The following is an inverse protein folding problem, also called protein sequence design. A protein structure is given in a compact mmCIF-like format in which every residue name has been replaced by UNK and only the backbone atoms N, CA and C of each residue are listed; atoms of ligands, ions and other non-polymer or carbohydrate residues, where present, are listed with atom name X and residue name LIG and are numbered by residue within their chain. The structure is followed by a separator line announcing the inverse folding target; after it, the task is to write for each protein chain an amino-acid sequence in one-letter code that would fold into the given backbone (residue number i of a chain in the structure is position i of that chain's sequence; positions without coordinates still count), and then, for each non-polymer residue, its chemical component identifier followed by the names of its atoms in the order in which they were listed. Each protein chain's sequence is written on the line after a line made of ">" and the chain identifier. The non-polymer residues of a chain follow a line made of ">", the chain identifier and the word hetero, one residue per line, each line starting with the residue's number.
data_IF_423372274257
#
_entry.id   IF_423372274257
#
_cell.length_a   1.000
_cell.length_b   1.000
_cell.length_c   1.000
_cell.angle_alpha   90.00
_cell.angle_beta   90.00
_cell.angle_gamma   90.00
#
_symmetry.space_group_name_H-M   'P 1'
#
loop_
_entity.id
_entity.type
_entity.pdbx_description
1 polymer ?
#
# COMPACT_ATOMS: atom_id res chain seq x y z
N UNK A 1 -18.51 -0.58 -25.92
CA UNK A 1 -19.36 0.93 -25.68
C UNK A 1 -18.43 1.82 -24.92
N UNK A 2 -17.91 2.89 -25.83
CA UNK A 2 -17.15 3.29 -24.08
C UNK A 2 -18.55 4.04 -23.02
N UNK A 3 -17.60 4.10 -21.99
CA UNK A 3 -18.10 4.41 -20.99
C UNK A 3 -17.04 5.80 -20.18
N UNK A 4 -17.86 7.03 -19.68
CA UNK A 4 -16.84 8.15 -18.83
C UNK A 4 -16.60 7.34 -17.75
N UNK A 5 -15.78 7.75 -16.56
CA UNK A 5 -15.04 7.27 -16.00
C UNK A 5 -15.84 7.32 -14.66
N UNK A 6 -16.43 9.03 -14.50
CA UNK A 6 -17.41 9.04 -13.54
C UNK A 6 -18.84 7.99 -13.40
N UNK A 7 -19.36 7.84 -14.91
CA UNK A 7 -20.26 6.73 -14.85
C UNK A 7 -19.55 5.74 -14.59
N UNK A 8 -18.58 5.61 -14.73
CA UNK A 8 -18.29 3.68 -14.82
C UNK A 8 -18.44 3.75 -12.61
N UNK A 9 -17.79 4.81 -12.46
CA UNK A 9 -17.24 5.06 -10.76
C UNK A 9 -18.32 5.34 -10.49
N UNK A 10 -19.60 5.39 -10.44
CA UNK A 10 -20.98 5.59 -10.35
C UNK A 10 -21.94 4.33 -10.17
N UNK A 11 -21.13 3.62 -11.37
CA UNK A 11 -21.81 2.18 -11.60
C UNK A 11 -21.15 1.07 -10.61
N UNK A 12 -20.07 1.10 -10.53
CA UNK A 12 -19.03 0.52 -9.28
C UNK A 12 -19.57 0.29 -8.09
N UNK A 13 -20.01 1.75 -7.63
CA UNK A 13 -20.54 1.97 -6.07
C UNK A 13 -22.03 1.74 -5.67
N UNK A 14 -22.59 1.57 -6.83
CA UNK A 14 -23.94 0.48 -6.83
C UNK A 14 -23.55 -1.10 -6.50
N UNK A 15 -22.38 -1.54 -6.73
CA UNK A 15 -22.08 -2.89 -5.91
C UNK A 15 -21.97 -2.68 -4.48
N UNK A 16 -21.87 -4.09 -3.65
CA UNK A 16 -21.53 -4.25 -2.28
C UNK A 16 -20.28 -4.17 -2.20
N UNK A 17 -19.69 -3.22 -1.47
CA UNK A 17 -18.45 -2.18 -0.87
C UNK A 17 -18.18 -3.02 0.50
N UNK A 18 -17.31 -4.07 0.55
CA UNK A 18 -17.07 -4.73 1.73
C UNK A 18 -15.73 -3.71 2.62
N UNK A 19 -15.19 -2.80 1.65
CA UNK A 19 -14.19 -1.76 2.52
C UNK A 19 -14.85 -0.67 3.28
N UNK A 20 -16.65 -0.38 2.94
CA UNK A 20 -16.93 0.35 3.56
C UNK A 20 -18.21 -0.06 4.58
N UNK A 21 -18.80 -1.33 4.40
CA UNK A 21 -19.70 -2.15 5.21
C UNK A 21 -19.21 -3.11 5.79
N UNK A 22 -19.55 -3.70 6.74
CA UNK A 22 -19.29 -5.18 6.74
C UNK A 22 -20.27 -6.34 5.93
N UNK A 23 -19.19 -7.12 5.83
CA UNK A 23 -19.93 -8.57 4.88
C UNK A 23 -20.58 -9.17 6.29
N UNK A 24 -21.77 -9.72 5.43
CA UNK A 24 -22.50 -11.00 5.72
C UNK A 24 -22.34 -12.32 5.21
N UNK A 25 -21.96 -12.98 5.71
CA UNK A 25 -21.44 -14.39 4.88
C UNK A 25 -20.13 -14.31 4.54
N UNK A 26 -20.11 -15.90 4.27
CA UNK A 26 -18.59 -15.81 4.03
C UNK A 26 -17.99 -15.65 2.46
N UNK A 27 -16.63 -15.29 2.34
CA UNK A 27 -15.63 -14.49 1.38
C UNK A 27 -15.45 -15.84 0.06
N UNK A 28 -15.51 -16.08 -0.99
CA UNK A 28 -15.55 -17.13 -2.23
C UNK A 28 -14.70 -16.51 -3.64
N UNK A 29 -14.19 -17.37 -3.98
CA UNK A 29 -13.84 -17.13 -5.44
C UNK A 29 -14.75 -17.33 -6.31
N UNK A 30 -15.71 -18.02 -6.43
CA UNK A 30 -16.40 -18.76 -6.92
C UNK A 30 -17.14 -17.66 -8.22
N UNK A 31 -17.30 -16.60 -7.25
CA UNK A 31 -18.18 -15.26 -8.39
C UNK A 31 -16.98 -14.78 -9.31
N UNK A 32 -16.06 -14.75 -9.08
CA UNK A 32 -14.67 -14.17 -9.47
C UNK A 32 -14.06 -15.10 -10.47
N UNK A 33 -14.05 -15.94 -10.35
CA UNK A 33 -13.51 -17.27 -11.04
C UNK A 33 -14.04 -17.87 -12.00
N UNK A 34 -15.42 -17.41 -12.04
CA UNK A 34 -16.95 -17.63 -13.26
C UNK A 34 -16.72 -16.61 -14.35
N UNK A 35 -16.78 -15.43 -13.33
CA UNK A 35 -16.44 -14.08 -14.29
C UNK A 35 -15.56 -14.04 -15.30
N UNK A 36 -13.96 -14.08 -14.48
CA UNK A 36 -12.52 -14.42 -15.10
C UNK A 36 -13.19 -15.26 -16.33
N UNK A 37 -13.57 -16.23 -15.95
CA UNK A 37 -13.00 -17.76 -17.07
C UNK A 37 -14.55 -17.32 -18.32
N UNK A 38 -15.76 -16.58 -18.26
CA UNK A 38 -16.78 -15.85 -19.37
C UNK A 38 -16.13 -14.94 -20.31
N UNK A 39 -15.09 -14.44 -19.34
CA UNK A 39 -14.12 -13.31 -19.89
C UNK A 39 -12.85 -13.76 -20.20
N UNK A 40 -12.90 -15.05 -21.04
CA UNK A 40 -11.24 -15.58 -21.49
C UNK A 40 -10.51 -15.59 -20.79
N UNK A 41 -10.07 -15.57 -19.50
CA UNK A 41 -9.36 -15.14 -18.24
C UNK A 41 -8.78 -13.75 -18.82
N UNK A 42 -8.75 -12.53 -18.84
CA UNK A 42 -7.63 -11.75 -19.19
C UNK A 42 -6.77 -11.72 -18.00
N UNK A 43 -6.48 -12.24 -17.03
CA UNK A 43 -5.21 -12.12 -15.92
C UNK A 43 -4.37 -13.13 -16.50
N UNK A 44 -4.35 -13.55 -17.29
CA UNK A 44 -3.42 -14.61 -18.26
C UNK A 44 -2.83 -14.28 -19.42
N UNK A 45 -3.12 -12.99 -19.45
CA UNK A 45 -2.35 -12.49 -21.07
C UNK A 45 -0.99 -12.01 -20.66
N UNK A 46 -0.72 -11.87 -19.55
CA UNK A 46 0.74 -11.61 -19.11
C UNK A 46 1.06 -12.03 -18.07
N UNK A 47 2.68 -11.71 -17.54
CA UNK A 47 2.99 -12.50 -16.40
C UNK A 47 2.75 -11.95 -14.98
N UNK A 48 2.60 -12.53 -13.83
CA UNK A 48 1.99 -11.80 -12.74
C UNK A 48 3.19 -11.76 -11.26
N UNK A 49 3.25 -10.96 -10.48
CA UNK A 49 3.94 -11.15 -9.01
C UNK A 49 2.76 -10.64 -8.50
N UNK A 50 2.01 -11.54 -7.73
CA UNK A 50 1.27 -11.42 -6.70
C UNK A 50 1.89 -11.23 -5.08
N UNK A 51 1.06 -10.25 -4.31
CA UNK A 51 1.66 -9.44 -3.39
C UNK A 51 0.01 -9.33 -1.92
N UNK A 52 0.63 -10.65 -0.91
CA UNK A 52 0.08 -10.62 0.03
C UNK A 52 0.72 -10.10 1.42
N UNK A 53 0.06 -9.72 2.65
CA UNK A 53 0.65 -9.82 4.15
C UNK A 53 -0.04 -8.36 4.24
N UNK A 54 0.36 -8.19 5.65
CA UNK A 54 -0.30 -7.02 7.01
C UNK A 54 0.45 -5.53 6.49
N UNK A 55 1.46 -5.58 6.49
CA UNK A 55 2.01 -3.88 6.41
C UNK A 55 3.25 -4.34 5.14
N UNK A 56 3.69 -3.63 4.54
CA UNK A 56 4.55 -3.33 3.13
C UNK A 56 3.38 -3.68 1.85
N UNK A 57 2.40 -4.25 1.93
CA UNK A 57 2.09 -4.55 0.52
C UNK A 57 2.13 -3.67 -0.66
N UNK A 58 1.77 -2.57 -0.52
CA UNK A 58 1.47 -1.52 -1.89
C UNK A 58 2.79 -0.65 -1.72
N UNK A 59 3.61 -1.13 -0.77
CA UNK A 59 5.18 -0.77 -1.26
C UNK A 59 5.96 -2.06 -1.68
N UNK A 60 5.97 -2.86 -1.59
CA UNK A 60 6.79 -4.00 -2.49
C UNK A 60 6.18 -4.15 -3.62
N UNK A 61 4.77 -4.11 -3.69
CA UNK A 61 3.99 -4.28 -4.94
C UNK A 61 4.85 -2.95 -6.12
N UNK A 62 4.97 -1.58 -5.83
CA UNK A 62 5.23 -0.82 -6.15
C UNK A 62 6.95 -0.75 -6.59
N UNK A 63 7.53 -1.15 -5.72
CA UNK A 63 8.93 -1.43 -6.01
C UNK A 63 9.05 -2.24 -7.34
N UNK A 64 8.69 -3.63 -6.82
CA UNK A 64 8.40 -4.96 -7.97
C UNK A 64 8.31 -4.06 -9.29
N UNK A 65 6.98 -3.47 -9.66
CA UNK A 65 6.62 -2.67 -10.75
C UNK A 65 7.34 -1.81 -11.42
N UNK A 66 7.86 -0.87 -10.36
CA UNK A 66 9.33 0.10 -10.37
C UNK A 66 10.42 -0.32 -11.13
N UNK A 67 10.93 -1.75 -10.54
CA UNK A 67 12.24 -2.36 -10.73
C UNK A 67 11.72 -3.19 -12.69
N UNK A 68 10.45 -3.63 -12.64
CA UNK A 68 10.00 -3.71 -14.08
C UNK A 68 10.29 -3.14 -15.00
N UNK A 69 9.85 -1.93 -14.98
CA UNK A 69 9.64 -0.77 -15.80
C UNK A 69 10.92 -0.12 -15.78
N UNK A 70 11.91 -0.25 -14.81
CA UNK A 70 13.08 0.53 -15.09
C UNK A 70 13.96 -0.50 -16.29
N UNK A 71 13.43 -1.65 -16.56
CA UNK A 71 14.12 -2.62 -17.22
C UNK A 71 13.64 -2.69 -18.38
N UNK A 72 12.53 -1.66 -18.63
CA UNK A 72 11.64 -1.61 -19.85
C UNK A 72 10.30 -2.72 -20.30
N UNK A 73 10.11 -3.09 -19.36
CA UNK A 73 8.73 -4.29 -19.24
C UNK A 73 7.66 -2.91 -18.99
N UNK A 74 6.74 -2.84 -19.95
CA UNK A 74 5.33 -2.53 -19.60
C UNK A 74 5.15 -3.46 -18.45
N UNK A 75 4.54 -2.14 -17.49
CA UNK A 75 3.79 -3.10 -15.99
C UNK A 75 2.57 -2.16 -15.98
N UNK A 76 1.42 -3.15 -15.08
CA UNK A 76 0.33 -2.88 -14.32
C UNK A 76 0.88 -2.79 -12.81
N UNK A 77 0.21 -1.82 -12.30
CA UNK A 77 -0.32 -1.99 -11.06
C UNK A 77 -1.13 -2.02 -10.45
N UNK A 78 -2.11 -3.27 -9.77
CA UNK A 78 -2.64 -3.26 -8.57
C UNK A 78 -2.79 -2.74 -7.38
N UNK A 79 -3.18 -1.89 -6.81
CA UNK A 79 -3.11 -1.82 -5.11
C UNK A 79 -4.54 -1.41 -4.79
N UNK A 80 -4.38 -1.38 -3.31
CA UNK A 80 -5.04 -0.61 -2.73
C UNK A 80 -5.23 -0.58 -1.08
N UNK A 81 -5.96 0.36 -0.50
CA UNK A 81 -7.13 1.47 -1.07
C UNK A 81 -6.51 2.59 -1.83
N UNK A 82 -7.35 3.11 -2.85
CA UNK A 82 -6.91 4.59 -3.26
C UNK A 82 -6.74 5.95 -2.78
N UNK A 83 -5.97 7.01 -2.90
CA UNK A 83 -5.89 8.16 -2.14
C UNK A 83 -7.25 8.88 -2.36
N UNK A 84 -7.20 9.56 -3.53
CA UNK A 84 -7.83 10.56 -4.08
C UNK A 84 -8.68 9.54 -5.16
N UNK A 85 -8.31 9.45 -6.24
CA UNK A 85 -9.67 8.44 -7.37
C UNK A 85 -8.75 6.73 -7.24
N UNK A 86 -9.90 6.43 -7.51
CA UNK A 86 -10.02 4.75 -7.98
C UNK A 86 -9.21 4.45 -8.74
N UNK A 87 -9.07 4.88 -10.03
CA UNK A 87 -7.86 4.74 -10.99
C UNK A 87 -6.61 4.67 -11.05
N UNK A 88 -6.34 5.10 -9.10
CA UNK A 88 -5.02 4.83 -8.60
C UNK A 88 -4.53 3.35 -8.49
N UNK A 89 -5.94 2.44 -8.35
CA UNK A 89 -5.92 1.45 -7.71
C UNK A 89 -5.35 0.24 -9.58
N UNK A 90 -5.43 0.81 -10.68
CA UNK A 90 -5.50 0.42 -11.40
C UNK A 90 -4.42 1.44 -12.76
N UNK A 91 -3.10 1.29 -12.47
CA UNK A 91 -2.35 1.71 -13.32
C UNK A 91 -0.98 1.62 -13.83
N UNK A 92 -0.14 2.06 -14.30
CA UNK A 92 1.05 1.71 -14.33
C UNK A 92 2.28 2.23 -12.83
N UNK A 93 3.31 1.98 -12.85
CA UNK A 93 3.87 2.76 -11.52
C UNK A 93 4.07 4.09 -12.02
N UNK A 94 4.24 4.38 -13.19
CA UNK A 94 4.67 5.84 -13.55
C UNK A 94 3.55 6.90 -13.99
N UNK A 95 2.33 6.05 -14.10
CA UNK A 95 1.44 7.04 -14.89
C UNK A 95 0.14 6.80 -14.77
N UNK A 96 -1.18 6.79 -14.90
CA UNK A 96 -2.35 6.53 -15.63
C UNK A 96 -2.02 5.49 -17.13
N UNK A 97 -3.01 4.79 -17.51
CA UNK A 97 -2.88 4.52 -18.67
C UNK A 97 -3.51 5.86 -19.53
N UNK A 98 -3.66 5.77 -20.80
CA UNK A 98 -4.58 5.94 -21.66
C UNK A 98 -6.10 6.03 -20.90
N UNK A 99 -7.03 7.51 -21.45
CA UNK A 99 -8.22 7.21 -20.95
C UNK A 99 -9.29 6.52 -21.48
N UNK A 100 -8.73 6.68 -22.80
CA UNK A 100 -9.73 5.33 -24.12
C UNK A 100 -9.28 4.13 -23.05
N UNK A 101 -8.39 3.26 -22.91
CA UNK A 101 -7.62 2.13 -22.96
C UNK A 101 -9.03 1.85 -21.64
N UNK A 102 -9.01 3.12 -20.50
CA UNK A 102 -9.91 2.52 -19.64
C UNK A 102 -11.42 2.77 -19.57
N UNK A 103 -12.03 3.95 -20.46
CA UNK A 103 -13.08 4.22 -21.23
C UNK A 103 -13.78 2.69 -21.89
N UNK A 104 -12.77 1.93 -22.55
CA UNK A 104 -13.35 0.82 -23.49
C UNK A 104 -13.78 -0.42 -22.33
N UNK A 105 -12.27 -0.56 -21.37
CA UNK A 105 -12.24 -1.51 -20.44
C UNK A 105 -13.57 -1.33 -19.86
N UNK A 106 -14.35 -0.16 -19.28
CA UNK A 106 -15.41 0.02 -18.27
C UNK A 106 -16.42 -0.68 -18.99
N UNK A 107 -16.94 -0.01 -20.60
CA UNK A 107 -17.94 -0.60 -21.18
C UNK A 107 -17.87 -1.63 -21.85
N UNK A 108 -16.43 -2.39 -21.91
CA UNK A 108 -16.49 -3.78 -21.96
C UNK A 108 -17.42 -4.68 -20.73
N UNK A 109 -16.29 -4.62 -19.48
CA UNK A 109 -17.00 -5.00 -18.07
C UNK A 109 -18.26 -4.45 -18.08
N UNK A 110 -19.09 -3.32 -18.19
CA UNK A 110 -20.94 -2.78 -17.33
C UNK A 110 -21.34 -3.99 -18.36
N UNK A 111 -21.17 -3.99 -19.63
CA UNK A 111 -21.92 -4.82 -21.12
C UNK A 111 -21.66 -6.32 -20.47
N UNK A 112 -20.61 -6.66 -20.41
CA UNK A 112 -20.34 -8.14 -19.89
C UNK A 112 -21.31 -8.04 -18.75
N UNK A 113 -21.40 -7.78 -17.50
CA UNK A 113 -22.17 -7.95 -16.37
C UNK A 113 -23.84 -7.70 -15.99
N UNK A 114 -24.17 -7.00 -17.57
CA UNK A 114 -25.10 -6.93 -17.77
C UNK A 114 -26.02 -7.82 -18.72
N UNK A 115 -25.22 -8.68 -19.50
CA UNK A 115 -25.46 -9.55 -20.36
C UNK A 115 -25.51 -10.85 -19.39
N UNK A 116 -24.38 -11.17 -18.52
CA UNK A 116 -24.47 -12.42 -17.59
C UNK A 116 -25.48 -12.05 -16.28
N UNK A 117 -25.96 -11.34 -16.03
CA UNK A 117 -26.78 -10.88 -14.73
C UNK A 117 -27.74 -12.21 -14.42
N UNK A 118 -28.46 -12.10 -15.13
CA UNK A 118 -29.48 -12.97 -15.46
C UNK A 118 -29.23 -14.87 -15.60
N UNK A 119 -28.00 -14.92 -15.79
CA UNK A 119 -27.83 -16.10 -15.93
C UNK A 119 -26.95 -16.53 -14.62
N UNK A 120 -26.76 -15.25 -13.65
CA UNK A 120 -26.00 -15.52 -12.28
C UNK A 120 -26.87 -16.01 -11.45
N UNK A 121 -28.52 -15.23 -11.56
CA UNK A 121 -29.28 -15.34 -10.71
C UNK A 121 -29.92 -16.61 -10.99
N UNK A 122 -30.02 -17.24 -12.14
CA UNK A 122 -30.25 -18.70 -12.50
C UNK A 122 -29.84 -19.48 -11.76
N UNK A 123 -28.27 -19.65 -11.96
CA UNK A 123 -27.16 -20.38 -11.06
C UNK A 123 -27.25 -20.08 -9.77
N UNK A 124 -27.83 -19.49 -9.10
CA UNK A 124 -27.53 -19.05 -7.90
C UNK A 124 -26.29 -18.40 -7.45
N UNK A 125 -25.68 -17.51 -8.15
CA UNK A 125 -24.36 -17.11 -8.02
C UNK A 125 -24.85 -15.67 -6.88
N UNK A 126 -23.64 -15.64 -6.18
CA UNK A 126 -23.84 -14.22 -5.42
C UNK A 126 -23.73 -13.24 -6.31
N UNK A 127 -23.88 -12.12 -5.83
CA UNK A 127 -23.63 -10.84 -6.89
C UNK A 127 -22.17 -10.38 -6.57
N UNK A 128 -21.45 -9.95 -7.91
CA UNK A 128 -20.24 -9.58 -7.85
C UNK A 128 -19.84 -8.30 -6.88
N UNK A 129 -19.35 -8.04 -6.21
CA UNK A 129 -18.41 -7.31 -4.82
C UNK A 129 -17.84 -6.02 -5.80
N UNK A 130 -17.81 -4.80 -4.72
CA UNK A 130 -17.54 -3.40 -5.78
C UNK A 130 -15.56 -3.99 -5.89
N UNK A 131 -14.91 -5.19 -4.98
CA UNK A 131 -13.79 -5.51 -5.18
C UNK A 131 -13.41 -6.88 -6.07
N UNK A 132 -14.42 -7.71 -6.32
CA UNK A 132 -14.26 -7.96 -7.38
C UNK A 132 -14.30 -7.19 -8.78
N UNK A 133 -15.27 -6.96 -8.99
CA UNK A 133 -15.90 -5.62 -10.39
C UNK A 133 -14.04 -4.90 -10.50
N UNK A 134 -13.64 -3.86 -9.46
CA UNK A 134 -12.63 -3.59 -9.71
C UNK A 134 -11.68 -4.25 -10.40
N UNK A 135 -11.23 -5.47 -9.30
CA UNK A 135 -10.10 -6.71 -9.93
C UNK A 135 -10.23 -6.81 -11.33
N UNK A 136 -11.77 -7.21 -11.83
CA UNK A 136 -12.03 -7.78 -13.46
C UNK A 136 -11.51 -6.41 -14.05
N UNK A 137 -11.49 -5.63 -13.75
CA UNK A 137 -11.36 -4.25 -14.40
C UNK A 137 -10.31 -3.85 -14.66
N UNK A 138 -9.38 -4.15 -13.74
CA UNK A 138 -7.64 -4.30 -13.44
C UNK A 138 -7.66 -5.49 -14.90
N UNK A 139 -7.82 -6.52 -14.83
CA UNK A 139 -7.57 -7.66 -15.67
C UNK A 139 -7.56 -7.22 -17.39
N UNK A 140 -8.89 -6.47 -17.45
CA UNK A 140 -9.09 -6.13 -18.81
C UNK A 140 -8.42 -4.67 -19.13
N UNK A 141 -7.83 -4.09 -18.23
CA UNK A 141 -7.11 -2.86 -18.37
C UNK A 141 -6.26 -3.11 -18.78
N UNK A 142 -5.05 -4.17 -18.06
CA UNK A 142 -3.61 -4.39 -18.36
C UNK A 142 -3.66 -5.59 -19.43
N UNK A 143 -4.65 -5.94 -19.95
CA UNK A 143 -4.62 -7.01 -21.56
C UNK A 143 -5.11 -6.15 -22.44
N UNK A 144 -5.66 -4.63 -22.41
CA UNK A 144 -5.92 -4.22 -23.19
C UNK A 144 -4.09 -3.39 -23.56
N UNK A 145 -3.58 -2.96 -22.23
CA UNK A 145 -2.62 -1.88 -22.38
C UNK A 145 -1.54 -2.74 -22.87
N UNK A 146 -1.83 -4.16 -22.83
CA UNK A 146 -0.21 -4.63 -23.32
C UNK A 146 0.85 -4.62 -22.45
N UNK A 147 0.32 -5.02 -21.02
CA UNK A 147 1.39 -5.09 -20.19
C UNK A 147 2.11 -6.19 -20.24
N UNK A 148 3.62 -6.25 -20.11
CA UNK A 148 4.57 -7.75 -19.90
C UNK A 148 4.33 -8.36 -18.35
N UNK A 149 3.88 -7.27 -17.67
CA UNK A 149 3.66 -7.40 -16.21
C UNK A 149 2.50 -7.22 -15.22
N UNK A 150 1.75 -7.40 -14.77
CA UNK A 150 1.11 -7.31 -13.63
C UNK A 150 1.46 -7.40 -12.40
N UNK A 151 1.62 -6.79 -11.73
CA UNK A 151 1.97 -6.83 -10.00
C UNK A 151 0.31 -6.40 -9.20
N UNK A 152 0.14 -7.70 -8.22
CA UNK A 152 -1.26 -7.42 -7.77
C UNK A 152 -1.22 -7.72 -6.56
N UNK A 153 -1.51 -6.22 -5.30
CA UNK A 153 -1.95 -6.54 -4.21
C UNK A 153 -2.83 -7.16 -3.82
N UNK A 154 -3.05 -8.07 -2.93
CA UNK A 154 -4.05 -8.16 -2.09
C UNK A 154 -4.90 -7.39 -1.23
N UNK A 155 -6.28 -7.46 -1.49
CA UNK A 155 -7.23 -6.56 -0.82
C UNK A 155 -7.04 -6.98 0.29
N UNK A 156 -7.70 -7.94 1.30
CA UNK A 156 -7.85 -8.67 2.23
C UNK A 156 -7.48 -10.13 2.36
N UNK A 157 -7.13 -10.27 3.36
CA UNK A 157 -6.10 -11.80 3.54
C UNK A 157 -5.33 -12.17 2.42
N UNK A 158 -5.47 -13.22 1.83
CA UNK A 158 -5.25 -13.87 0.43
C UNK A 158 -5.69 -15.20 -0.49
N UNK A 159 -6.49 -15.87 1.06
CA UNK A 159 -7.16 -17.65 0.15
C UNK A 159 -8.05 -16.76 -0.28
N UNK A 160 -8.86 -15.87 0.12
CA UNK A 160 -10.44 -15.58 -0.57
C UNK A 160 -10.31 -14.40 -1.40
N UNK A 161 -9.00 -13.74 -1.52
CA UNK A 161 -8.98 -12.35 -1.32
C UNK A 161 -9.32 -12.67 -3.83
N UNK A 162 -10.09 -11.85 -3.93
CA UNK A 162 -10.48 -11.63 -5.71
C UNK A 162 -9.42 -11.94 -6.25
N UNK A 163 -7.93 -11.49 -6.39
CA UNK A 163 -7.30 -11.46 -6.88
C UNK A 163 -6.27 -12.87 -6.96
N UNK A 164 -6.71 -13.87 -6.06
CA UNK A 164 -6.28 -14.93 -5.76
C UNK A 164 -6.59 -15.87 -6.80
N UNK A 165 -6.63 -15.18 -7.65
CA UNK A 165 -7.35 -16.50 -9.07
C UNK A 165 -5.91 -16.11 -10.38
N UNK A 166 -5.18 -15.11 -9.77
CA UNK A 166 -3.75 -15.24 -10.22
C UNK A 166 -3.02 -16.46 -10.42
N UNK A 167 -2.24 -16.55 -11.16
CA UNK A 167 -0.84 -17.71 -11.74
C UNK A 167 0.20 -16.95 -11.68
N UNK A 168 0.88 -16.48 -10.59
CA UNK A 168 1.82 -15.68 -10.95
C UNK A 168 3.41 -16.17 -10.86
N UNK A 169 4.00 -15.58 -11.44
CA UNK A 169 5.89 -16.14 -11.71
C UNK A 169 6.24 -16.14 -10.36
N UNK A 170 6.24 -15.43 -9.50
CA UNK A 170 6.14 -15.31 -7.56
C UNK A 170 4.86 -15.02 -7.06
N UNK A 171 4.98 -15.50 -6.27
CA UNK A 171 4.26 -15.07 -4.94
C UNK A 171 4.93 -14.29 -3.70
N UNK A 172 4.31 -13.30 -3.29
CA UNK A 172 5.63 -12.18 -1.78
C UNK A 172 4.34 -11.76 -1.19
N UNK A 173 5.07 -12.41 0.27
CA UNK A 173 4.52 -11.92 1.25
C UNK A 173 5.66 -11.17 2.11
N UNK A 174 4.07 -10.20 2.31
CA UNK A 174 4.94 -8.92 3.42
C UNK A 174 5.36 -9.64 5.05
N UNK A 175 5.55 -8.37 5.40
CA UNK A 175 5.45 -8.63 7.59
C UNK A 175 4.15 -8.98 7.88
N UNK A 176 3.40 -10.01 8.54
CA UNK A 176 2.19 -10.37 9.03
C UNK A 176 2.09 -9.75 10.66
N UNK A 177 1.25 -9.20 10.88
CA UNK A 177 0.78 -8.36 12.21
C UNK A 177 -1.03 -8.54 12.17
N UNK A 178 -1.26 -8.73 13.47
CA UNK A 178 -2.59 -8.58 14.03
C UNK A 178 -3.08 -7.57 13.23
N UNK A 179 -4.35 -7.91 12.56
CA UNK A 179 -5.27 -6.95 11.55
C UNK A 179 -5.82 -7.65 11.30
N UNK A 180 -7.60 -7.08 10.95
CA UNK A 180 -8.56 -7.69 10.45
C UNK A 180 -9.10 -8.84 11.39
N UNK A 181 -9.09 -8.80 12.09
CA UNK A 181 -9.02 -10.18 13.29
C UNK A 181 -10.51 -10.56 13.08
N UNK A 182 -11.57 -9.62 13.13
CA UNK A 182 -12.84 -9.97 12.69
C UNK A 182 -13.15 -10.88 11.40
N UNK A 183 -12.23 -10.65 11.04
CA UNK A 183 -12.26 -11.69 9.21
C UNK A 183 -11.04 -12.79 9.09
N UNK A 184 -9.61 -12.56 9.74
CA UNK A 184 -8.64 -13.46 9.20
C UNK A 184 -8.30 -14.04 10.62
N UNK A 185 -9.24 -14.06 11.46
CA UNK A 185 -8.66 -14.27 12.81
C UNK A 185 -8.16 -13.80 14.15
N UNK A 186 -8.28 -14.06 15.21
CA UNK A 186 -7.54 -13.80 16.53
C UNK A 186 -5.80 -13.82 16.54
N UNK A 187 -4.99 -14.55 15.55
CA UNK A 187 -3.99 -15.19 15.84
C UNK A 187 -2.80 -15.16 14.72
N UNK A 188 -1.46 -14.43 15.10
CA UNK A 188 -0.56 -14.67 14.07
C UNK A 188 -0.94 -15.44 12.80
N UNK A 189 -0.78 -16.80 13.71
CA UNK A 189 -0.77 -18.24 12.84
C UNK A 189 -2.05 -18.38 12.03
N UNK A 190 -3.40 -17.86 12.31
CA UNK A 190 -4.84 -17.69 11.34
C UNK A 190 -4.23 -16.71 9.71
N UNK A 191 -3.79 -15.58 10.59
CA UNK A 191 -3.79 -14.68 9.84
C UNK A 191 -2.72 -14.79 8.88
N UNK A 192 -1.71 -15.50 9.02
CA UNK A 192 -0.38 -16.01 8.20
C UNK A 192 -1.36 -16.90 7.61
N UNK A 193 -2.02 -18.05 8.02
CA UNK A 193 -2.61 -19.04 7.20
C UNK A 193 -3.51 -18.88 6.26
N UNK A 194 -4.87 -17.25 6.00
CA UNK A 194 -4.96 -16.91 5.25
C UNK A 194 -4.25 -16.20 3.96
N UNK A 195 -2.88 -15.54 4.24
CA UNK A 195 -2.39 -14.79 3.27
C UNK A 195 -1.42 -16.02 2.40
N UNK A 196 -1.03 -17.02 3.42
CA UNK A 196 -0.53 -17.96 2.41
C UNK A 196 -1.36 -18.66 1.91
N UNK A 197 -2.55 -18.55 1.43
CA UNK A 197 -3.70 -18.83 0.54
C UNK A 197 -3.25 -18.69 -1.00
N UNK A 198 -1.99 -17.48 -1.33
CA UNK A 198 -1.40 -16.96 -2.36
C UNK A 198 -0.67 -17.77 -2.49
N UNK A 199 -0.26 -18.89 -2.34
CA UNK A 199 0.74 -19.61 -2.33
C UNK A 199 0.61 -20.51 -3.78
N UNK A 200 1.10 -20.71 -4.68
CA UNK A 200 0.78 -21.36 -5.82
C UNK A 200 1.58 -22.65 -5.78
N UNK A 201 1.02 -23.74 -6.49
CA UNK A 201 1.25 -25.40 -6.38
C UNK A 201 2.82 -24.77 -7.62
N UNK A 202 4.10 -25.35 -7.05
CA UNK A 202 5.65 -25.09 -8.20
C UNK A 202 5.72 -24.08 -7.92
N UNK A 203 5.18 -22.79 -7.67
CA UNK A 203 5.35 -21.59 -7.76
C UNK A 203 6.40 -20.81 -6.30
N UNK A 204 7.60 -20.62 -7.39
CA UNK A 204 8.41 -19.53 -6.33
C UNK A 204 7.74 -18.23 -5.01
N UNK A 205 8.13 -18.69 -3.43
CA UNK A 205 7.31 -17.90 -3.08
C UNK A 205 8.37 -16.95 -2.00
N UNK A 206 8.57 -15.53 -2.26
CA UNK A 206 9.32 -14.76 -1.45
C UNK A 206 8.65 -14.03 -0.17
N UNK A 207 9.32 -14.26 1.24
CA UNK A 207 8.52 -14.11 2.30
C UNK A 207 9.47 -12.63 3.03
N UNK A 208 8.97 -12.09 3.83
CA UNK A 208 9.98 -11.35 4.84
C UNK A 208 10.36 -11.80 5.94
N UNK A 209 10.80 -11.37 6.72
CA UNK A 209 11.02 -11.64 7.91
C UNK A 209 9.74 -11.74 8.80
N UNK A 210 9.65 -12.75 9.02
CA UNK A 210 8.26 -13.33 9.91
C UNK A 210 8.76 -13.37 11.56
N UNK A 211 7.69 -14.24 12.19
CA UNK A 211 7.20 -13.98 13.31
C UNK A 211 7.69 -15.80 13.18
N UNK A 212 8.02 -16.94 14.40
CA UNK A 212 7.96 -18.12 14.56
C UNK A 212 6.80 -19.15 14.08
N UNK A 213 5.70 -18.54 14.47
CA UNK A 213 4.71 -18.70 14.29
C UNK A 213 3.92 -18.72 12.63
N UNK A 214 4.16 -17.27 12.23
CA UNK A 214 4.04 -16.89 10.47
C UNK A 214 4.34 -18.31 9.71
N UNK A 215 6.18 -18.24 10.14
CA UNK A 215 6.80 -18.92 9.65
C UNK A 215 6.73 -20.71 9.83
N UNK A 216 5.85 -20.97 10.30
CA UNK A 216 6.13 -22.33 10.49
C UNK A 216 4.66 -22.94 9.92
N UNK A 217 3.81 -21.87 9.39
CA UNK A 217 2.56 -21.52 8.66
C UNK A 217 3.01 -21.74 7.07
N UNK A 218 4.39 -20.55 7.02
CA UNK A 218 4.55 -20.87 5.72
C UNK A 218 5.50 -21.81 5.02
N UNK A 219 6.09 -22.37 5.35
CA UNK A 219 7.20 -23.37 5.28
C UNK A 219 6.21 -24.80 5.55
N UNK A 220 5.16 -25.05 5.92
CA UNK A 220 4.15 -25.68 5.87
C UNK A 220 3.23 -26.02 4.61
N UNK A 221 2.76 -24.70 4.41
CA UNK A 221 1.83 -24.47 2.70
C UNK A 221 2.90 -24.40 1.76
N UNK A 222 4.05 -23.91 2.04
CA UNK A 222 4.57 -24.52 0.43
C UNK A 222 5.44 -25.70 0.15
N UNK A 223 5.53 -26.19 1.63
CA UNK A 223 5.71 -27.68 0.95
C UNK A 223 4.51 -28.67 1.08
N UNK A 224 3.51 -28.45 1.00
CA UNK A 224 2.34 -28.64 0.14
C UNK A 224 2.60 -28.49 -0.90
N UNK A 225 2.22 -27.36 -1.30
CA UNK A 225 1.75 -26.58 -2.47
C UNK A 225 3.79 -26.96 -3.69
N UNK A 226 4.55 -27.85 -3.00
CA UNK A 226 5.83 -27.79 -3.24
C UNK A 226 6.33 -26.76 -4.20
N UNK A 227 5.88 -25.62 -3.34
CA UNK A 227 6.29 -24.21 -3.57
C UNK A 227 7.86 -23.94 -3.23
N UNK A 228 9.36 -23.59 -4.25
CA UNK A 228 10.05 -23.03 -3.76
C UNK A 228 10.01 -21.82 -2.53
N UNK A 229 10.28 -22.00 -1.26
CA UNK A 229 10.40 -21.02 -0.37
C UNK A 229 11.06 -20.30 0.19
N UNK A 230 11.85 -18.54 -0.01
CA UNK A 230 12.72 -18.16 0.26
C UNK A 230 12.28 -16.79 1.67
N UNK A 231 13.08 -16.82 2.31
CA UNK A 231 12.58 -15.77 3.65
C UNK A 231 14.18 -14.99 3.28
N UNK A 232 13.59 -13.58 3.09
CA UNK A 232 14.62 -12.45 2.37
C UNK A 232 15.62 -12.40 3.87
N UNK A 233 15.26 -12.71 5.19
CA UNK A 233 16.18 -12.87 6.31
C UNK A 233 17.33 -13.64 5.90
N UNK A 234 16.85 -14.93 5.50
CA UNK A 234 17.39 -16.47 4.82
C UNK A 234 18.46 -16.09 3.69
N UNK A 235 18.04 -15.34 2.77
CA UNK A 235 18.28 -15.13 1.38
C UNK A 235 19.26 -13.71 1.21
N UNK A 236 19.15 -12.72 2.31
CA UNK A 236 20.21 -12.19 2.61
C UNK A 236 21.09 -11.77 3.38
N UNK A 237 22.81 -12.18 3.09
CA UNK A 237 23.53 -12.01 3.46
C UNK A 237 23.74 -10.93 4.84
N UNK A 238 23.09 -9.64 4.04
CA UNK A 238 23.70 -8.11 5.11
C UNK A 238 22.31 -7.10 3.97
N UNK A 239 21.67 -6.84 5.13
CA UNK A 239 20.70 -5.29 4.84
C UNK A 239 21.27 -4.26 5.74
N UNK A 240 21.27 -3.41 5.66
CA UNK A 240 21.58 -2.02 6.24
C UNK A 240 21.01 -0.86 5.49
N UNK A 241 20.57 0.05 6.08
CA UNK A 241 20.46 1.50 5.58
C UNK A 241 20.99 2.45 6.53
N UNK A 242 20.94 3.80 5.98
CA UNK A 242 21.16 5.01 6.90
C UNK A 242 20.42 5.99 6.51
N UNK A 243 20.17 7.22 6.87
CA UNK A 243 19.32 8.72 6.83
C UNK A 243 20.16 9.62 6.44
N UNK A 244 19.98 10.10 5.56
CA UNK A 244 20.71 11.22 4.96
C UNK A 244 20.05 12.03 3.82
N UNK A 245 19.89 12.91 3.72
CA UNK A 245 19.49 14.34 2.78
C UNK A 245 17.91 13.43 2.44
N UNK A 246 17.24 13.38 3.76
CA UNK A 246 15.66 12.70 3.55
C UNK A 246 15.43 11.93 2.34
N UNK A 247 16.55 11.01 2.76
CA UNK A 247 16.33 9.76 1.71
C UNK A 247 16.87 8.25 2.87
N UNK A 248 16.31 7.16 2.41
CA UNK A 248 16.58 6.31 3.08
C UNK A 248 17.86 4.96 1.99
N UNK A 249 19.22 5.22 2.72
CA UNK A 249 20.12 4.87 1.74
C UNK A 249 20.07 3.23 2.18
N UNK A 250 19.81 2.59 1.55
CA UNK A 250 20.37 0.83 1.50
C UNK A 250 21.14 0.19 1.04
N UNK A 251 21.78 -0.98 1.45
CA UNK A 251 22.86 -1.84 1.17
C UNK A 251 22.15 -2.97 1.53
N UNK A 252 22.38 -3.89 0.45
CA UNK A 252 21.61 -5.19 0.16
C UNK A 252 22.82 -6.52 -0.65
N UNK A 253 23.17 -7.42 0.49
CA UNK A 253 24.69 -8.51 -0.13
C UNK A 253 23.34 -9.61 0.11
N UNK A 254 23.08 -9.96 -1.03
CA UNK A 254 22.70 -11.61 -0.75
C UNK A 254 23.73 -12.33 -0.90
N UNK A 255 24.94 -12.37 -1.33
CA UNK A 255 26.11 -13.26 -1.18
C UNK A 255 25.90 -14.30 -2.10
N UNK A 256 26.51 -15.21 -2.32
CA UNK A 256 26.14 -16.15 -3.04
C UNK A 256 24.70 -17.21 -2.86
N UNK A 257 23.76 -16.63 -2.64
CA UNK A 257 22.10 -16.86 -3.09
C UNK A 257 22.27 -17.48 -4.12
N UNK A 258 21.73 -18.55 -3.91
CA UNK A 258 21.38 -19.37 -5.32
C UNK A 258 19.89 -20.10 -4.92
N UNK A 259 19.42 -20.19 -6.76
CA UNK A 259 17.85 -20.67 -6.48
C UNK A 259 17.77 -22.73 -6.42
N UNK A 260 19.17 -23.26 -6.66
CA UNK A 260 19.65 -24.46 -6.13
C UNK A 260 20.98 -24.62 -6.30
N UNK A 261 21.51 -25.66 -5.93
CA UNK A 261 22.79 -26.15 -5.43
C UNK A 261 23.83 -25.82 -7.19
N UNK A 262 22.70 -26.06 -7.85
CA UNK A 262 23.57 -26.43 -8.95
C UNK A 262 23.66 -24.75 -9.76
N UNK A 263 22.93 -23.76 -9.86
CA UNK A 263 22.70 -22.44 -10.52
C UNK A 263 23.37 -21.36 -10.07
N UNK A 264 23.84 -20.47 -11.02
CA UNK A 264 25.13 -19.97 -10.56
C UNK A 264 24.48 -18.87 -9.14
N UNK A 265 25.28 -17.67 -8.98
CA UNK A 265 24.43 -17.18 -7.79
C UNK A 265 23.62 -16.34 -8.51
N UNK A 266 22.66 -15.65 -7.77
CA UNK A 266 21.45 -14.80 -8.44
C UNK A 266 21.80 -12.99 -8.30
N UNK A 267 22.69 -13.01 -7.61
CA UNK A 267 23.00 -11.63 -7.59
C UNK A 267 24.37 -11.63 -7.85
N UNK A 268 25.20 -10.74 -8.76
CA UNK A 268 26.30 -10.97 -9.04
C UNK A 268 27.36 -9.66 -8.27
N UNK A 269 26.47 -8.59 -7.70
CA UNK A 269 27.22 -8.02 -6.54
C UNK A 269 26.01 -7.67 -5.76
N UNK A 270 26.40 -6.51 -4.25
CA UNK A 270 25.47 -5.74 -3.71
C UNK A 270 24.75 -5.01 -4.30
N UNK A 271 23.36 -4.66 -3.96
CA UNK A 271 22.31 -3.77 -4.42
C UNK A 271 22.76 -2.38 -3.38
N UNK A 272 23.28 -1.62 -4.05
CA UNK A 272 23.08 0.01 -3.20
C UNK A 272 22.36 1.22 -3.59
N UNK A 273 21.46 1.42 -3.34
CA UNK A 273 20.09 2.95 -3.57
C UNK A 273 20.05 3.41 -2.34
N UNK A 274 19.53 4.64 -3.19
CA UNK A 274 18.57 5.95 -1.80
C UNK A 274 17.32 5.51 -2.24
N UNK A 275 16.57 5.07 -1.55
CA UNK A 275 15.21 5.05 -1.66
C UNK A 275 14.22 6.71 -1.14
N UNK A 276 13.35 6.75 -1.87
CA UNK A 276 13.00 8.33 -1.76
C UNK A 276 11.09 7.98 -0.73
N UNK A 277 11.18 6.97 -0.50
CA UNK A 277 10.34 6.08 0.62
C UNK A 277 11.12 6.45 2.00
N UNK A 278 10.44 7.04 2.88
CA UNK A 278 11.30 6.89 3.86
C UNK A 278 11.09 6.11 5.04
N UNK A 279 12.06 5.50 5.53
CA UNK A 279 11.93 4.92 7.41
C UNK A 279 12.97 3.49 7.11
N UNK A 280 13.20 2.95 7.83
CA UNK A 280 14.01 1.71 7.83
C UNK A 280 13.70 0.62 7.71
N UNK A 281 11.80 0.22 7.51
CA UNK A 281 10.79 -0.77 6.48
C UNK A 281 11.27 -1.15 4.97
N UNK A 282 11.57 0.37 4.66
CA UNK A 282 11.30 0.52 3.25
C UNK A 282 12.98 -0.43 2.69
N UNK A 283 13.98 -0.36 3.81
CA UNK A 283 15.05 -1.28 3.45
C UNK A 283 15.04 -2.41 2.90
N UNK A 284 14.10 -3.34 4.18
CA UNK A 284 13.47 -4.73 3.97
C UNK A 284 12.68 -5.08 3.02
N UNK A 285 11.47 -4.10 2.89
CA UNK A 285 10.65 -4.17 1.33
C UNK A 285 11.63 -3.66 0.25
N UNK A 286 12.54 -3.10 -0.12
CA UNK A 286 13.13 -3.19 -0.86
C UNK A 286 14.09 -4.26 -1.18
N UNK A 287 14.81 -4.99 -0.49
CA UNK A 287 15.24 -6.44 -0.30
C UNK A 287 14.58 -7.45 -1.04
N UNK A 288 13.08 -8.03 -0.21
CA UNK A 288 12.19 -8.65 -0.48
C UNK A 288 11.80 -8.15 -2.18
N UNK A 289 11.44 -7.03 -2.75
CA UNK A 289 11.01 -6.08 -3.88
C UNK A 289 12.17 -7.17 -4.96
N UNK A 290 13.46 -6.51 -4.34
CA UNK A 290 14.56 -7.26 -5.59
C UNK A 290 14.69 -8.41 -5.51
N UNK A 291 14.48 -9.18 -4.29
CA UNK A 291 14.81 -11.06 -4.16
C UNK A 291 13.56 -11.26 -5.45
N UNK A 292 12.19 -10.92 -4.99
CA UNK A 292 11.02 -11.40 -6.21
C UNK A 292 10.82 -11.43 -7.42
N UNK A 293 11.55 -10.07 -8.17
CA UNK A 293 11.64 -9.28 -9.32
C UNK A 293 12.91 -10.24 -9.46
N UNK A 294 13.94 -10.90 -8.69
CA UNK A 294 15.26 -11.31 -9.78
C UNK A 294 14.77 -12.94 -9.15
N UNK A 295 14.14 -13.76 -8.55
CA UNK A 295 13.14 -14.69 -8.83
C UNK A 295 12.47 -14.73 -10.15
N UNK A 296 11.49 -13.85 -10.60
CA UNK A 296 10.75 -14.27 -11.48
C UNK A 296 11.48 -13.67 -12.83
N UNK A 297 12.13 -12.58 -12.66
CA UNK A 297 13.35 -12.04 -14.43
C UNK A 297 15.03 -12.43 -13.63
N UNK A 298 15.57 -13.54 -13.71
CA UNK A 298 16.80 -13.65 -13.24
C UNK A 298 18.14 -12.64 -14.00
N UNK A 299 17.51 -12.24 -15.60
CA UNK A 299 18.06 -11.23 -16.66
C UNK A 299 18.77 -9.73 -16.00
N UNK A 300 17.81 -9.49 -14.97
CA UNK A 300 17.28 -8.17 -14.67
C UNK A 300 18.64 -7.99 -13.57
N UNK A 301 19.53 -7.08 -14.14
CA UNK A 301 20.84 -6.35 -13.38
C UNK A 301 20.68 -5.89 -12.11
N UNK A 302 21.74 -5.75 -11.37
CA UNK A 302 21.53 -5.26 -10.10
C UNK A 302 21.28 -3.45 -10.55
N UNK A 303 21.66 -2.78 -11.46
CA UNK A 303 22.04 -1.74 -11.99
C UNK A 303 20.56 -1.43 -12.31
N UNK A 304 19.84 -2.09 -12.85
CA UNK A 304 18.26 -1.73 -13.10
C UNK A 304 17.22 -1.72 -11.75
N UNK A 305 17.78 -3.16 -10.67
CA UNK A 305 17.31 -2.76 -9.81
C UNK A 305 17.16 -2.04 -8.93
N UNK A 306 18.81 -1.06 -8.54
CA UNK A 306 18.87 -0.08 -8.02
C UNK A 306 18.47 1.31 -8.32
N UNK A 307 17.84 1.52 -9.98
CA UNK A 307 17.78 2.69 -10.45
C UNK A 307 15.56 2.36 -10.56
N UNK A 308 15.66 1.13 -10.35
CA UNK A 308 14.18 1.02 -9.96
C UNK A 308 13.71 1.33 -8.66
N UNK A 309 14.61 0.80 -8.00
CA UNK A 309 14.11 1.22 -6.39
C UNK A 309 14.35 2.97 -5.89
N UNK A 310 15.33 3.40 -6.43
CA UNK A 310 15.17 4.80 -6.43
C UNK A 310 14.28 5.55 -7.04
N UNK A 311 13.22 5.27 -7.94
CA UNK A 311 12.26 5.97 -8.54
C UNK A 311 10.81 6.13 -7.87
N UNK A 312 10.88 4.94 -6.69
CA UNK A 312 9.69 4.59 -6.20
C UNK A 312 9.52 5.76 -5.41
N UNK A 313 7.88 6.47 -5.68
CA UNK A 313 6.91 7.31 -4.82
C UNK A 313 5.52 6.38 -4.59
N UNK A 314 5.60 7.11 -3.49
CA UNK A 314 3.98 6.90 -2.82
C UNK A 314 3.54 8.05 -2.20
N UNK A 315 2.15 8.17 -2.67
CA UNK A 315 1.66 8.99 -1.43
C UNK A 315 1.01 8.97 -0.58
N UNK A 316 1.35 9.53 0.37
CA UNK A 316 0.68 9.08 1.77
C UNK A 316 1.77 8.07 2.79
N UNK A 317 2.61 7.75 2.08
CA UNK A 317 3.56 6.94 2.68
C UNK A 317 4.95 7.57 3.36
N UNK A 318 4.92 8.88 4.40
CA UNK A 318 5.65 9.82 4.89
C UNK A 318 6.32 10.26 3.59
N UNK A 319 5.33 10.79 2.70
CA UNK A 319 5.44 11.77 1.44
C UNK A 319 6.10 12.89 2.02
N UNK A 320 7.06 13.19 1.75
CA UNK A 320 8.17 14.83 1.89
C UNK A 320 7.72 15.41 0.48
N UNK A 321 7.26 16.81 0.93
CA UNK A 321 7.15 17.75 -0.01
C UNK A 321 7.43 19.36 0.14
N UNK A 322 8.05 19.94 -1.17
CA UNK A 322 8.06 21.37 -0.53
C UNK A 322 6.90 22.24 -1.12
N UNK A 323 6.57 23.09 -0.10
CA UNK A 323 5.36 23.90 -0.52
C UNK A 323 5.04 25.34 -0.78
N UNK A 324 5.18 26.23 -1.32
CA UNK A 324 5.48 27.81 -1.42
C UNK A 324 4.04 27.90 -0.76
N UNK A 325 3.83 28.54 0.44
CA UNK A 325 2.62 28.80 1.43
C UNK A 325 2.36 30.38 0.73
N UNK A 326 3.35 31.39 0.33
CA UNK A 326 3.77 32.44 -0.75
C UNK A 326 5.10 32.51 -1.06
N UNK A 327 5.00 34.00 -1.73
CA UNK A 327 6.67 34.05 -2.16
C UNK A 327 7.43 33.96 -1.70
N UNK A 328 7.65 34.14 -0.57
CA UNK A 328 9.06 34.11 0.32
C UNK A 328 8.86 33.09 1.22
N UNK A 329 7.42 32.58 1.11
CA UNK A 329 7.79 31.39 2.61
C UNK A 329 7.59 30.44 1.92
N UNK A 330 8.93 28.73 1.77
CA UNK A 330 8.99 27.53 1.80
C UNK A 330 8.37 26.60 3.23
N UNK A 331 7.33 25.75 3.07
CA UNK A 331 7.47 24.69 3.95
C UNK A 331 7.68 23.28 3.59
N UNK A 332 8.37 22.32 4.36
CA UNK A 332 8.24 21.21 3.82
C UNK A 332 6.82 20.29 4.68
N UNK A 333 5.86 19.86 3.99
CA UNK A 333 4.67 19.33 4.56
C UNK A 333 5.63 17.77 4.31
N UNK A 334 4.97 16.82 5.50
CA UNK A 334 4.86 15.81 5.77
C UNK A 334 3.44 15.34 5.47
N UNK A 335 3.71 14.35 4.42
CA UNK A 335 1.97 13.66 4.50
C UNK A 335 2.05 12.02 4.65
N UNK A 336 1.68 11.65 6.05
CA UNK A 336 1.46 10.02 6.28
C UNK A 336 0.02 9.07 6.78
N UNK A 337 -0.26 8.51 5.80
CA UNK A 337 -1.90 7.80 6.68
C UNK A 337 -1.35 7.14 7.58
N UNK A 338 -0.48 7.11 8.56
CA UNK A 338 0.06 6.53 9.34
C UNK A 338 -1.20 6.33 10.48
N UNK A 339 -2.13 5.43 11.28
CA UNK A 339 -3.44 6.16 12.02
C UNK A 339 -3.31 4.59 13.24
N UNK A 340 -2.62 3.58 13.34
CA UNK A 340 -2.48 2.54 14.12
C UNK A 340 -0.95 3.20 15.12
N UNK A 341 -0.97 2.96 16.10
CA UNK A 341 0.10 3.06 17.33
C UNK A 341 0.95 2.65 17.14
N UNK A 342 1.78 1.41 15.79
CA UNK A 342 2.65 1.01 15.28
C UNK A 342 3.05 1.46 14.42
N UNK A 343 2.02 2.05 13.53
CA UNK A 343 2.26 2.63 12.25
C UNK A 343 2.95 4.24 12.44
N UNK A 344 2.13 5.22 13.39
CA UNK A 344 2.52 6.61 13.46
C UNK A 344 3.84 5.99 14.65
N UNK A 345 4.23 5.36 15.31
CA UNK A 345 5.82 4.77 16.39
C UNK A 345 6.39 5.18 15.28
N UNK A 346 6.35 4.50 13.83
CA UNK A 346 7.30 4.41 12.83
C UNK A 346 7.36 5.62 11.57
N UNK A 347 6.41 6.35 11.84
CA UNK A 347 6.02 7.54 11.45
C UNK A 347 6.74 8.26 12.45
N UNK A 348 6.70 9.01 13.70
CA UNK A 348 7.36 9.38 14.31
C UNK A 348 8.84 8.86 14.54
N UNK A 349 9.45 8.22 14.61
CA UNK A 349 11.23 7.45 14.58
C UNK A 349 11.40 7.78 12.85
N UNK A 350 10.46 7.99 12.26
CA UNK A 350 11.55 8.35 11.17
C UNK A 350 11.34 9.92 10.88
N UNK A 351 10.13 10.78 11.10
CA UNK A 351 10.41 11.91 11.38
C UNK A 351 11.83 12.48 12.24
N UNK A 352 11.91 11.41 13.58
CA UNK A 352 13.12 11.71 14.39
C UNK A 352 14.27 11.50 13.81
N UNK A 353 14.71 10.70 12.63
CA UNK A 353 15.72 10.22 12.14
C UNK A 353 15.95 11.15 10.79
N UNK A 354 15.10 11.60 10.15
CA UNK A 354 15.30 12.57 9.34
C UNK A 354 15.34 14.32 9.97
N UNK A 355 14.80 14.82 10.45
CA UNK A 355 14.54 16.16 11.18
C UNK A 355 15.15 16.34 12.61
N UNK A 356 15.38 15.47 13.16
CA UNK A 356 16.56 15.24 14.64
C UNK A 356 15.80 16.24 15.63
N UNK A 357 16.25 17.44 15.98
CA UNK A 357 15.41 17.92 17.04
C UNK A 357 14.83 19.03 16.39
N UNK A 358 14.38 19.02 15.21
CA UNK A 358 13.23 20.49 14.31
C UNK A 358 12.07 20.14 14.89
N UNK A 359 11.35 21.16 15.49
CA UNK A 359 9.95 20.80 15.45
C UNK A 359 9.08 21.44 14.70
N UNK A 360 7.72 20.65 14.48
CA UNK A 360 6.65 20.51 13.75
C UNK A 360 5.75 21.03 14.13
N UNK A 361 4.10 21.58 13.32
CA UNK A 361 3.34 21.66 13.56
C UNK A 361 2.71 20.66 13.01
N UNK A 362 1.72 19.79 13.80
CA UNK A 362 0.85 18.57 13.42
C UNK A 362 -0.69 18.69 13.33
N UNK A 363 -0.42 17.80 11.90
CA UNK A 363 -2.16 17.96 11.24
C UNK A 363 -3.14 16.62 11.62
N UNK A 364 -3.58 16.03 12.57
CA UNK A 364 -3.91 14.94 12.96
C UNK A 364 -5.80 14.61 12.57
N UNK A 365 -6.29 13.63 12.20
CA UNK A 365 -7.39 13.08 11.55
C UNK A 365 -7.04 11.55 12.20
N UNK A 366 -8.17 10.71 12.45
CA UNK A 366 -8.85 9.58 12.47
C UNK A 366 -10.09 9.31 12.47
N UNK A 367 -10.10 7.88 12.19
CA UNK A 367 -11.58 7.58 12.50
C UNK A 367 -12.04 7.03 13.42
N UNK A 368 -13.27 7.07 13.87
CA UNK A 368 -13.93 6.73 14.87
C UNK A 368 -13.66 5.50 15.35
N UNK A 369 -13.05 4.54 15.20
CA UNK A 369 -12.75 3.07 15.26
C UNK A 369 -10.90 2.78 15.56
N UNK A 370 -10.42 3.96 15.17
CA UNK A 370 -8.65 3.98 15.80
C UNK A 370 -8.72 4.29 17.54
N UNK A 371 -7.56 3.55 17.89
CA UNK A 371 -7.44 4.53 18.83
C UNK A 371 -6.70 5.49 19.79
N UNK A 372 -6.97 6.40 19.56
CA UNK A 372 -6.49 7.82 19.32
C UNK A 372 -5.80 7.75 20.89
N UNK A 373 -6.64 7.45 21.99
CA UNK A 373 -5.61 7.15 23.19
C UNK A 373 -4.22 6.66 23.21
N UNK A 374 -3.93 5.77 22.71
CA UNK A 374 -3.15 4.82 22.41
C UNK A 374 -1.60 5.65 21.26
N UNK A 375 -2.34 6.71 20.40
CA UNK A 375 -2.10 7.07 19.58
C UNK A 375 -1.15 9.07 20.36
N UNK A 376 -2.15 9.74 20.25
CA UNK A 376 -1.77 11.42 21.04
C UNK A 376 -0.27 11.18 21.99
N UNK A 377 -0.50 10.39 22.91
CA UNK A 377 1.28 10.32 23.62
C UNK A 377 2.18 9.84 23.01
N UNK A 378 2.00 9.46 21.82
CA UNK A 378 3.47 9.19 20.45
C UNK A 378 4.15 10.56 20.24
N UNK A 379 3.37 11.14 20.12
CA UNK A 379 3.70 12.75 19.96
C UNK A 379 4.31 13.64 20.65
N UNK A 380 4.16 13.31 21.87
CA UNK A 380 5.07 14.03 23.02
C UNK A 380 6.02 12.91 23.79
N UNK A 381 6.04 11.52 23.52
CA UNK A 381 7.04 10.58 24.45
C UNK A 381 8.04 10.13 23.12
N UNK A 382 8.02 10.38 21.99
CA UNK A 382 8.29 9.24 21.12
C UNK A 382 9.01 10.77 20.47
N UNK A 383 8.72 11.95 19.98
CA UNK A 383 9.03 12.99 19.29
C UNK A 383 10.43 13.63 20.15
N UNK A 384 11.58 13.57 19.39
CA UNK A 384 12.53 14.44 19.60
C UNK A 384 12.25 15.81 20.60
N UNK A 385 11.84 16.57 19.11
CA UNK A 385 11.27 18.08 19.94
C UNK A 385 9.80 17.94 19.95
N UNK A 386 9.51 18.87 20.60
CA UNK A 386 8.14 18.95 21.46
C UNK A 386 7.27 19.88 20.15
N UNK A 387 5.83 19.44 19.71
CA UNK A 387 5.72 19.77 18.36
C UNK A 387 5.11 21.46 18.79
N UNK A 388 4.88 22.11 18.08
CA UNK A 388 4.91 23.87 17.94
C UNK A 388 3.72 24.22 17.92
N UNK A 389 2.38 22.82 17.62
CA UNK A 389 0.86 23.28 17.50
C UNK A 389 0.90 21.62 17.37
N UNK A 390 -0.83 21.41 17.59
CA UNK A 390 -1.57 20.28 17.09
C UNK A 390 -2.85 20.93 16.77
N UNK A 391 -2.70 20.77 15.81
CA UNK A 391 -4.44 20.85 14.84
C UNK A 391 -5.04 19.31 14.81
N UNK A 392 -6.46 19.59 15.32
CA UNK A 392 -7.12 18.48 15.29
C UNK A 392 -8.44 18.39 14.30
N UNK A 393 -8.99 17.42 13.52
CA UNK A 393 -9.90 17.64 12.71
C UNK A 393 -10.66 16.41 12.50
N UNK A 394 -11.63 16.24 11.28
CA UNK A 394 -12.21 15.08 10.88
C UNK A 394 -11.69 14.62 10.23
N UNK A 395 -11.50 13.75 9.57
CA UNK A 395 -10.64 12.87 8.27
C UNK A 395 -10.94 13.36 7.03
N UNK A 396 -12.50 14.03 6.86
CA UNK A 396 -13.19 14.41 5.45
C UNK A 396 -14.53 14.01 5.59
N UNK A 397 -15.32 14.27 4.45
CA UNK A 397 -16.68 13.87 5.02
C UNK A 397 -16.89 12.60 4.55
N UNK A 398 -16.17 11.83 4.22
CA UNK A 398 -16.75 10.43 4.15
C UNK A 398 -16.49 9.27 4.69
N UNK A 399 -15.63 9.90 5.91
CA UNK A 399 -15.45 8.92 7.20
C UNK A 399 -16.09 9.39 8.11
N UNK A 400 -16.47 8.96 9.32
CA UNK A 400 -17.07 9.42 10.58
C UNK A 400 -16.11 8.99 11.32
N UNK A 401 -16.21 10.09 12.48
CA UNK A 401 -14.90 10.29 13.54
C UNK A 401 -15.91 10.58 14.68
N UNK A 402 -14.84 10.47 15.63
CA UNK A 402 -15.02 11.26 17.44
C UNK A 402 -14.06 12.49 17.73
N UNK A 403 -14.70 13.60 17.50
CA UNK A 403 -13.70 14.46 17.89
C UNK A 403 -14.14 14.92 19.22
N UNK A 404 -15.10 14.74 20.31
CA UNK A 404 -15.13 14.50 21.60
C UNK A 404 -14.02 13.84 22.03
N UNK A 405 -13.89 12.55 21.68
CA UNK A 405 -12.81 11.72 21.88
C UNK A 405 -11.28 12.20 21.47
N UNK A 406 -11.33 12.79 20.18
CA UNK A 406 -10.02 13.38 19.75
C UNK A 406 -9.55 14.10 20.74
N UNK A 407 -10.62 15.31 21.28
CA UNK A 407 -10.25 16.40 22.04
C UNK A 407 -9.83 15.65 23.61
N UNK A 408 -10.45 14.47 24.12
CA UNK A 408 -10.01 14.09 25.47
C UNK A 408 -8.30 13.52 25.25
N UNK A 409 -8.79 13.05 24.22
CA UNK A 409 -6.79 12.47 24.30
C UNK A 409 -5.87 13.42 23.39
N UNK A 410 -5.72 14.66 23.37
CA UNK A 410 -4.83 15.57 22.65
C UNK A 410 -4.91 16.93 24.08
N UNK A 411 -5.97 17.43 24.19
CA UNK A 411 -6.29 18.49 25.00
C UNK A 411 -5.41 18.30 26.55
N UNK A 412 -5.45 17.26 27.34
CA UNK A 412 -4.59 17.06 28.39
C UNK A 412 -3.41 17.02 28.35
N UNK A 413 -2.83 16.45 27.14
CA UNK A 413 -1.35 16.44 26.78
C UNK A 413 -0.95 17.99 26.25
N UNK A 414 -1.58 18.53 25.14
CA UNK A 414 -1.48 19.44 25.10
C UNK A 414 -1.38 20.87 25.99
N UNK A 415 -2.06 20.67 27.33
CA UNK A 415 -1.97 21.35 28.54
C UNK A 415 -0.86 21.34 29.19
N UNK A 416 -0.14 19.88 29.55
CA UNK A 416 0.29 19.53 30.13
C UNK A 416 1.75 19.86 29.43
N UNK A 417 2.14 20.10 28.39
CA UNK A 417 3.25 20.06 27.35
C UNK A 417 3.24 21.72 27.48
N UNK A 418 2.28 22.23 27.20
CA UNK A 418 2.38 23.59 27.01
C UNK A 418 2.49 23.78 25.45
N UNK A 419 1.82 22.57 24.60
CA UNK A 419 1.67 23.14 23.02
C UNK A 419 0.23 23.51 22.96
N UNK A 420 -0.02 24.36 22.02
CA UNK A 420 -0.99 25.21 21.11
C UNK A 420 -1.88 24.16 20.65
N UNK A 421 -3.30 24.09 21.05
CA UNK A 421 -4.19 22.76 20.34
C UNK A 421 -5.14 23.68 20.01
N UNK A 422 -5.73 23.18 18.95
CA UNK A 422 -6.80 23.49 17.92
C UNK A 422 -7.93 22.31 17.77
N UNK A 423 -9.42 22.76 17.98
CA UNK A 423 -9.88 21.64 17.08
C UNK A 423 -11.31 21.66 16.26
N UNK A 424 -11.74 21.44 15.16
CA UNK A 424 -12.59 22.15 14.24
C UNK A 424 -13.27 20.25 13.81
N UNK A 425 -14.32 20.62 13.21
CA UNK A 425 -14.74 19.96 12.01
C UNK A 425 -14.39 20.22 10.69
N UNK A 426 -14.32 21.93 10.13
CA UNK A 426 -13.65 22.44 9.48
C UNK A 426 -12.52 21.84 8.88
N UNK A 427 -12.32 20.52 8.35
CA UNK A 427 -10.92 20.51 8.31
C UNK A 427 -10.14 21.21 7.19
N UNK A 428 -10.68 22.09 6.24
CA UNK A 428 -9.92 23.02 4.99
C UNK A 428 -9.76 24.24 6.42
N UNK A 429 -10.49 24.53 7.21
CA UNK A 429 -9.27 25.64 7.95
C UNK A 429 -8.58 25.21 8.76
N UNK A 430 -9.09 24.34 9.11
CA UNK A 430 -7.68 23.28 10.20
C UNK A 430 -6.15 22.71 9.50
N UNK A 431 -6.22 23.05 7.61
CA UNK A 431 -5.44 22.64 6.77
C UNK A 431 -4.38 24.02 6.92
N UNK A 432 -5.59 25.04 6.78
CA UNK A 432 -5.36 26.47 6.57
C UNK A 432 -4.44 27.21 7.99
N UNK A 433 -4.88 26.80 8.89
CA UNK A 433 -4.00 26.81 9.94
C UNK A 433 -2.63 26.22 10.02
N UNK A 434 -2.73 25.26 9.94
CA UNK A 434 -1.63 24.51 10.28
C UNK A 434 -0.98 24.41 9.64
N UNK A 435 -1.12 25.57 7.93
CA UNK A 435 -0.42 25.23 7.22
C UNK A 435 0.42 26.64 7.71
N UNK A 436 -0.24 28.02 7.65
CA UNK A 436 0.25 29.43 8.54
C UNK A 436 0.99 29.34 9.77
N UNK A 437 0.92 28.13 10.79
CA UNK A 437 1.26 28.36 12.07
C UNK A 437 2.79 27.38 11.70
N UNK A 438 2.73 26.46 10.48
CA UNK A 438 4.17 26.07 10.11
C UNK A 438 5.25 27.04 9.48
N UNK A 439 4.75 27.90 8.73
CA UNK A 439 5.19 28.73 7.92
C UNK A 439 5.48 30.23 9.23
N UNK A 440 5.13 30.18 9.82
CA UNK A 440 5.26 31.28 11.19
C UNK A 440 6.44 30.58 12.01
N UNK A 441 6.80 29.28 12.23
CA UNK A 441 7.67 28.56 12.94
C UNK A 441 8.72 27.77 12.08
N UNK A 442 9.48 26.68 12.09
CA UNK A 442 10.47 25.97 11.78
C UNK A 442 10.36 25.51 9.85
N UNK A 443 8.77 25.97 9.48
CA UNK A 443 8.69 25.54 8.17
C UNK A 443 8.35 23.80 8.13
N UNK A 444 7.86 23.04 8.83
CA UNK A 444 7.31 21.58 9.12
C UNK A 444 6.07 21.62 9.02
N UNK A 445 4.88 21.17 8.35
CA UNK A 445 3.55 20.59 8.62
C UNK A 445 4.13 19.05 8.34
N UNK A 446 3.82 18.01 9.69
CA UNK A 446 3.41 16.97 9.56
C UNK A 446 1.88 16.34 9.59
N UNK A 447 1.55 16.03 8.38
CA UNK A 447 -0.53 15.28 8.69
C UNK A 447 -0.03 13.88 8.77
N UNK A 448 -1.04 13.57 9.45
CA UNK A 448 -1.09 11.94 10.01
C UNK A 448 -2.09 11.99 10.57
N UNK A 449 -2.79 10.50 10.51
CA UNK A 449 -4.20 9.72 11.02
C UNK A 449 -5.02 8.82 10.36
N UNK A 450 -5.00 9.56 8.86
CA UNK A 450 -5.80 8.76 7.99
C UNK A 450 -4.99 9.14 6.47
N UNK A 451 -5.62 8.62 5.71
CA UNK A 451 -5.49 8.85 4.39
C UNK A 451 -6.36 9.66 3.61
N UNK A 452 -7.77 9.99 4.02
CA UNK A 452 -8.71 11.04 3.91
C UNK A 452 -8.20 12.01 4.07
N UNK A 453 -7.87 12.31 5.41
CA UNK A 453 -6.79 13.77 5.49
C UNK A 453 -5.85 14.02 4.75
N UNK A 454 -4.66 13.39 4.54
CA UNK A 454 -3.74 13.38 3.02
C UNK A 454 -4.30 13.71 2.27
N UNK A 455 -5.23 12.66 1.76
CA UNK A 455 -6.41 13.42 0.40
C UNK A 455 -6.78 14.46 0.58
N UNK A 456 -7.12 14.52 1.51
CA UNK A 456 -8.27 16.27 1.54
C UNK A 456 -7.02 17.06 1.45
N UNK A 457 -5.84 17.01 2.39
CA UNK A 457 -4.56 18.27 2.34
C UNK A 457 -3.74 18.26 0.16
N UNK A 458 -4.08 17.34 -0.28
CA UNK A 458 -3.17 17.09 -1.19
C UNK A 458 -4.22 17.52 -2.42
N UNK A 459 -5.82 17.45 -2.47
CA UNK A 459 -6.87 18.50 -2.86
C UNK A 459 -6.84 20.49 -2.65
N UNK A 460 -6.95 20.60 -1.39
CA UNK A 460 -6.88 21.52 -0.85
C UNK A 460 -5.81 22.26 -1.31
N UNK A 461 -4.46 22.08 -1.00
CA UNK A 461 -3.19 22.60 -1.18
C UNK A 461 -2.84 22.31 -2.70
N UNK A 462 -3.19 21.87 -3.54
CA UNK A 462 -3.17 21.51 -4.77
C UNK A 462 -1.46 20.69 -4.84
N UNK A 463 -1.63 19.58 -3.67
CA UNK A 463 0.04 19.11 -3.84
C UNK A 463 0.12 17.79 -4.68
N UNK A 464 0.83 18.16 -5.71
CA UNK A 464 1.17 16.88 -7.21
C UNK A 464 1.46 15.38 -6.60
#
# INVERSE_FOLDING_TARGET
>A
MNISMIAFESWLESAANYEKQKKTGEFSLKTISLLANELDNPQLAYKTIHVAGSKGKGSVSTMCASILNAHGFSDGLYTSPHIINFLERVKSVKDFFDTQIYEESAGELVQFIEDISERLEIAAYPQASWFELITLFAFIVFKKAGVNFGVFETGLGGRLDATNILQPEVSVITHIELEHTEYLGDTISKIAFEKAGIIKENTPVCVAAQTKDAEKVFRKIARQKHAPLYFVNEAAKKIEYSFENQKTNVFIDFGDFKLSRKSPALFARPIKTSLLLAGKVQAYNAALAALSVKIACPEISEEVIERGLAAVRMTGRFEILDYCYNKNDKITIILDGAHTPNSVTLSVDTYNNYFGLTPCSILFACAYDKHVEDIAPLFFEKMKSKPNAIYCTKPGDDKPCDLARMANAFEPLCMTHNVPYSLSDNYIEMIDLAVKKAASSNGILFVCGSFYLVAECKKHLKLA
#
